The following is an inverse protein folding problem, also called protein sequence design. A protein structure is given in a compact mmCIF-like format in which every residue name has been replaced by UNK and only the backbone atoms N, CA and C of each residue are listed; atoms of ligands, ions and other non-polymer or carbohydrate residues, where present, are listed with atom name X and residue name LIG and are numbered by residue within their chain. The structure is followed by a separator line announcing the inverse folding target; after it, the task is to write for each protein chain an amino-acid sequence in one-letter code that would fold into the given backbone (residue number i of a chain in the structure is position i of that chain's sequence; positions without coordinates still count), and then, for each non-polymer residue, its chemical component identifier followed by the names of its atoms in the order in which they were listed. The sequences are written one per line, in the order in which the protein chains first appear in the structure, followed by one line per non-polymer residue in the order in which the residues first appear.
data_IF_890960741245
#
_entry.id   IF_890960741245
#
_cell.length_a   1.000
_cell.length_b   1.000
_cell.length_c   1.000
_cell.angle_alpha   90.00
_cell.angle_beta   90.00
_cell.angle_gamma   90.00
#
_symmetry.space_group_name_H-M   'P 1'
#
loop_
_entity.id
_entity.type
_entity.pdbx_description
1 polymer ?
#
# COMPACT_ATOMS: atom_id res chain seq x y z
N UNK A 1 40.21 -35.58 40.62
CA UNK A 1 40.53 -35.03 39.12
C UNK A 1 39.36 -35.06 38.14
N UNK A 2 38.70 -36.22 37.93
CA UNK A 2 38.38 -36.82 36.56
C UNK A 2 36.59 -36.26 36.71
N UNK A 3 36.43 -36.18 38.24
CA UNK A 3 34.93 -36.04 38.33
C UNK A 3 34.36 -34.47 38.26
N UNK A 4 35.62 -33.41 38.20
CA UNK A 4 35.27 -31.96 38.11
C UNK A 4 35.71 -31.75 36.66
N UNK A 5 36.52 -32.78 35.67
CA UNK A 5 36.64 -32.50 34.52
C UNK A 5 35.05 -32.98 34.01
N UNK A 6 34.56 -34.04 34.04
CA UNK A 6 33.15 -34.60 33.63
C UNK A 6 32.23 -33.24 34.05
N UNK A 7 31.88 -32.97 34.97
CA UNK A 7 30.83 -31.81 35.83
C UNK A 7 31.28 -30.40 34.90
N UNK A 8 32.01 -29.79 34.68
CA UNK A 8 32.89 -28.82 33.83
C UNK A 8 32.35 -28.89 32.20
N UNK A 9 32.42 -30.19 31.92
CA UNK A 9 32.33 -30.60 30.28
C UNK A 9 30.21 -30.79 30.36
N UNK A 10 30.11 -30.99 31.18
CA UNK A 10 28.67 -31.65 31.06
C UNK A 10 28.20 -30.25 31.09
N UNK A 11 28.30 -29.47 31.93
CA UNK A 11 27.58 -28.27 32.38
C UNK A 11 28.16 -27.16 30.71
N UNK A 12 29.22 -27.11 30.79
CA UNK A 12 29.15 -26.67 29.34
C UNK A 12 28.52 -27.12 28.15
N UNK A 13 28.38 -27.98 27.75
CA UNK A 13 27.62 -28.64 26.40
C UNK A 13 26.42 -28.43 26.67
N UNK A 14 25.58 -28.53 28.00
CA UNK A 14 24.34 -28.31 28.37
C UNK A 14 24.18 -26.74 28.09
N UNK A 15 24.44 -26.05 28.74
CA UNK A 15 24.64 -24.37 28.58
C UNK A 15 24.77 -23.90 26.97
N UNK A 16 25.93 -24.71 26.81
CA UNK A 16 26.27 -24.39 25.32
C UNK A 16 24.69 -24.63 24.59
N UNK A 17 24.27 -25.62 24.59
CA UNK A 17 23.09 -26.30 23.77
C UNK A 17 22.32 -25.78 24.01
N UNK A 18 21.88 -24.99 25.30
CA UNK A 18 20.51 -24.40 25.83
C UNK A 18 20.38 -23.02 25.40
N UNK A 19 21.77 -22.07 25.29
CA UNK A 19 21.92 -20.86 24.67
C UNK A 19 21.93 -20.72 22.90
N UNK A 20 22.49 -21.67 22.28
CA UNK A 20 22.69 -21.68 21.16
C UNK A 20 21.15 -22.27 20.54
N UNK A 21 20.40 -23.02 21.21
CA UNK A 21 18.74 -23.51 20.36
C UNK A 21 18.10 -22.29 20.92
N UNK A 22 18.10 -21.14 22.38
CA UNK A 22 17.25 -19.90 22.70
C UNK A 22 17.58 -19.09 21.50
N UNK A 23 19.14 -19.08 20.88
CA UNK A 23 19.26 -17.79 20.18
C UNK A 23 18.56 -17.94 18.54
N UNK A 24 18.69 -19.71 18.19
CA UNK A 24 18.26 -20.40 17.08
C UNK A 24 16.79 -19.65 16.91
N UNK A 25 16.10 -19.88 18.05
CA UNK A 25 14.78 -20.19 18.06
C UNK A 25 14.22 -18.27 18.27
N UNK A 26 15.37 -17.30 18.23
CA UNK A 26 15.00 -15.90 18.53
C UNK A 26 14.91 -15.35 16.79
N UNK A 27 15.68 -15.95 16.43
CA UNK A 27 16.62 -15.88 14.98
C UNK A 27 15.46 -16.43 13.84
N UNK A 28 14.70 -17.55 14.36
CA UNK A 28 13.85 -18.25 13.58
C UNK A 28 12.21 -17.70 13.37
N UNK A 29 12.07 -16.95 14.49
CA UNK A 29 10.69 -15.97 15.08
C UNK A 29 10.83 -14.96 14.31
N UNK A 30 12.00 -14.10 14.66
CA UNK A 30 11.98 -12.74 14.10
C UNK A 30 12.18 -13.18 12.32
N UNK A 31 12.74 -13.98 11.74
CA UNK A 31 12.97 -14.19 10.24
C UNK A 31 11.78 -14.57 9.69
N UNK A 32 10.27 -15.41 10.39
CA UNK A 32 9.04 -16.02 10.56
C UNK A 32 8.38 -14.51 10.24
N UNK A 33 8.21 -14.13 11.42
CA UNK A 33 7.57 -12.37 11.22
C UNK A 33 8.11 -11.53 10.14
N UNK A 34 9.36 -11.50 9.24
CA UNK A 34 9.66 -10.57 8.13
C UNK A 34 8.94 -11.35 7.47
N UNK A 35 8.84 -12.73 7.23
CA UNK A 35 8.31 -13.08 6.14
C UNK A 35 7.05 -12.92 6.09
N UNK A 36 6.31 -13.19 6.83
CA UNK A 36 4.83 -12.42 7.24
C UNK A 36 4.04 -10.92 6.89
N UNK A 37 5.27 -10.45 7.54
CA UNK A 37 4.83 -8.83 7.29
C UNK A 37 5.32 -8.59 5.60
N UNK A 38 5.83 -9.09 4.97
CA UNK A 38 6.33 -9.32 3.49
C UNK A 38 4.97 -9.68 2.73
N UNK A 39 4.74 -11.04 3.19
CA UNK A 39 3.65 -11.75 2.82
C UNK A 39 2.59 -10.84 2.50
N UNK A 40 2.05 -10.23 3.61
CA UNK A 40 0.79 -9.47 4.16
C UNK A 40 0.92 -8.36 3.17
N UNK A 41 2.28 -7.42 2.68
CA UNK A 41 2.33 -5.98 2.17
C UNK A 41 1.85 -6.85 0.75
N UNK A 42 2.50 -7.75 0.10
CA UNK A 42 1.96 -8.62 -1.32
C UNK A 42 0.76 -8.91 -1.66
N UNK A 43 0.19 -9.08 -0.53
CA UNK A 43 -1.06 -9.52 -0.82
C UNK A 43 -2.37 -7.96 -1.00
N UNK A 44 -1.62 -6.97 0.14
CA UNK A 44 -2.31 -6.11 -0.24
C UNK A 44 -2.29 -5.21 -1.46
N UNK A 45 -0.70 -5.34 -1.76
CA UNK A 45 -0.49 -5.18 -3.34
C UNK A 45 -1.31 -5.23 -4.64
N UNK A 46 -1.46 -6.53 -4.47
CA UNK A 46 -1.74 -7.39 -5.71
C UNK A 46 -3.74 -7.58 -5.21
N UNK A 47 -3.96 -7.47 -4.04
CA UNK A 47 -5.38 -8.00 -3.96
C UNK A 47 -6.35 -6.92 -4.03
N UNK A 48 -6.13 -5.44 -3.78
CA UNK A 48 -6.78 -4.33 -4.24
C UNK A 48 -6.22 -2.86 -4.59
N UNK A 49 -6.89 -2.21 -5.80
CA UNK A 49 -6.47 -1.33 -6.16
C UNK A 49 -5.75 0.16 -5.91
N UNK A 50 -4.62 0.03 -5.89
CA UNK A 50 -3.80 1.59 -5.45
C UNK A 50 -4.60 2.98 -5.07
N UNK A 51 -5.57 3.32 -5.92
CA UNK A 51 -6.04 4.79 -6.68
C UNK A 51 -7.46 4.38 -5.53
N UNK A 52 -8.45 3.29 -5.35
CA UNK A 52 -9.41 3.59 -5.48
C UNK A 52 -10.08 2.73 -4.08
N UNK A 53 -8.42 1.84 -4.12
CA UNK A 53 -8.46 0.99 -2.94
C UNK A 53 -9.67 0.13 -2.74
N UNK A 54 -10.04 -0.63 -3.76
CA UNK A 54 -11.44 -1.65 -4.01
C UNK A 54 -10.81 -3.16 -4.56
N UNK A 55 -11.17 -4.04 -3.84
CA UNK A 55 -10.88 -5.11 -3.59
C UNK A 55 -10.74 -5.83 -5.17
N UNK A 56 -9.92 -6.39 -5.29
CA UNK A 56 -10.04 -7.38 -6.97
C UNK A 56 -10.87 -8.10 -7.13
N UNK A 57 -11.66 -9.13 -6.19
CA UNK A 57 -12.64 -9.58 -6.23
C UNK A 57 -13.71 -9.03 -6.53
N UNK A 58 -13.75 -8.09 -6.07
CA UNK A 58 -15.04 -7.11 -6.50
C UNK A 58 -15.09 -6.55 -8.33
N UNK A 59 -13.99 -6.39 -8.89
CA UNK A 59 -13.55 -6.48 -10.25
C UNK A 59 -13.99 -7.57 -10.85
N UNK A 60 -13.60 -8.90 -10.86
CA UNK A 60 -13.41 -9.82 -10.94
C UNK A 60 -14.72 -10.51 -10.81
N UNK A 61 -15.72 -10.15 -10.00
CA UNK A 61 -17.13 -10.67 -10.17
C UNK A 61 -18.11 -10.03 -11.41
N UNK A 62 -17.48 -8.81 -11.65
CA UNK A 62 -17.99 -7.48 -12.26
C UNK A 62 -17.15 -8.30 -13.84
N UNK A 63 -16.59 -9.41 -14.48
CA UNK A 63 -15.55 -9.18 -15.17
C UNK A 63 -16.41 -9.44 -16.69
N UNK A 64 -17.47 -10.44 -16.51
CA UNK A 64 -18.37 -10.60 -17.98
C UNK A 64 -18.03 -9.24 -18.84
N UNK A 65 -18.34 -8.40 -17.62
CA UNK A 65 -19.13 -6.64 -18.31
C UNK A 65 -18.02 -5.77 -18.25
N UNK A 66 -17.18 -5.41 -17.27
CA UNK A 66 -16.63 -4.55 -17.06
C UNK A 66 -14.77 -5.39 -17.33
N UNK A 67 -14.65 -6.38 -17.73
CA UNK A 67 -13.51 -6.92 -18.38
C UNK A 67 -12.18 -7.10 -17.17
N UNK A 68 -12.68 -6.88 -15.42
CA UNK A 68 -11.89 -7.34 -14.38
C UNK A 68 -11.35 -6.36 -13.66
N UNK A 69 -9.98 -6.82 -12.79
CA UNK A 69 -9.17 -6.41 -12.43
C UNK A 69 -8.13 -5.26 -12.71
N UNK A 70 -7.72 -6.52 -14.09
CA UNK A 70 -6.51 -6.40 -14.55
C UNK A 70 -6.93 -4.97 -15.90
N UNK A 71 -7.87 -4.90 -16.24
CA UNK A 71 -8.72 -3.93 -16.97
C UNK A 71 -8.76 -2.61 -16.66
N UNK A 72 -9.25 -2.52 -15.19
CA UNK A 72 -9.39 -1.73 -14.40
C UNK A 72 -8.04 -1.32 -14.35
N UNK A 73 -7.04 -1.97 -13.70
CA UNK A 73 -5.78 -1.12 -13.65
C UNK A 73 -4.90 -0.74 -14.53
N UNK A 74 -5.54 -1.02 -15.68
CA UNK A 74 -4.71 -0.14 -17.33
C UNK A 74 -4.96 0.40 -17.53
N UNK A 75 -6.78 0.74 -17.69
CA UNK A 75 -7.31 1.50 -18.69
C UNK A 75 -8.01 2.56 -17.38
N UNK A 76 -8.11 2.15 -16.36
CA UNK A 76 -8.89 3.03 -15.43
C UNK A 76 -7.82 3.57 -14.38
N UNK A 77 -7.44 2.72 -13.68
CA UNK A 77 -6.60 3.11 -12.40
C UNK A 77 -5.21 3.16 -12.86
N UNK A 78 -4.46 3.02 -13.81
CA UNK A 78 -3.09 3.69 -14.06
C UNK A 78 -2.46 4.06 -13.14
N UNK A 79 -1.79 3.93 -12.85
CA UNK A 79 -0.51 4.20 -11.51
C UNK A 79 0.69 5.45 -11.89
N UNK A 80 0.89 4.94 -12.96
CA UNK A 80 1.93 5.84 -14.11
C UNK A 80 1.35 6.70 -14.75
N UNK A 81 0.18 7.05 -15.36
CA UNK A 81 -0.82 8.00 -15.30
C UNK A 81 -1.16 8.93 -14.41
N UNK A 82 -1.17 8.56 -13.27
CA UNK A 82 -1.91 9.11 -12.06
C UNK A 82 -0.69 10.09 -11.51
N UNK A 83 0.75 9.38 -11.39
CA UNK A 83 1.97 10.15 -11.07
C UNK A 83 1.95 10.98 -12.26
N UNK A 84 2.08 10.76 -13.48
CA UNK A 84 2.62 11.41 -14.64
C UNK A 84 1.34 12.74 -14.66
N UNK A 85 0.46 12.70 -14.43
CA UNK A 85 -0.86 13.73 -13.72
C UNK A 85 -0.48 15.18 -12.71
N UNK A 86 0.13 13.82 -11.75
CA UNK A 86 0.58 14.92 -10.70
C UNK A 86 1.85 15.85 -10.73
N UNK A 87 2.77 15.28 -11.62
CA UNK A 87 4.00 15.30 -11.89
C UNK A 87 3.68 17.06 -12.84
N UNK A 88 2.90 16.69 -13.76
CA UNK A 88 2.11 17.79 -14.96
C UNK A 88 1.90 18.73 -14.18
N UNK A 89 0.85 18.33 -13.40
CA UNK A 89 0.53 19.75 -11.94
C UNK A 89 1.48 20.49 -11.49
N UNK A 90 2.56 19.76 -11.18
CA UNK A 90 3.68 20.86 -10.39
C UNK A 90 4.70 21.49 -11.25
N UNK A 91 4.84 20.85 -12.91
CA UNK A 91 5.82 21.73 -13.99
C UNK A 91 4.98 22.75 -14.79
N UNK A 92 3.80 22.48 -14.68
CA UNK A 92 2.73 22.77 -15.82
C UNK A 92 2.51 24.55 -14.87
N UNK A 93 2.75 25.62 -15.93
CA UNK A 93 2.66 26.83 -15.55
C UNK A 93 1.14 26.96 -14.64
N UNK A 94 0.53 27.69 -14.02
CA UNK A 94 -0.78 27.42 -13.60
C UNK A 94 -1.93 28.50 -14.12
N UNK A 95 -1.27 29.48 -15.23
CA UNK A 95 -2.20 30.16 -15.90
C UNK A 95 -2.43 29.03 -17.16
N UNK A 96 -1.71 28.00 -17.12
CA UNK A 96 -1.72 27.29 -18.29
C UNK A 96 -3.61 25.89 -18.07
N UNK A 97 -3.21 25.85 -16.94
CA UNK A 97 -4.33 24.84 -15.91
C UNK A 97 -5.01 24.78 -16.53
N UNK A 98 -6.13 24.08 -17.01
CA UNK A 98 -7.83 23.50 -17.46
C UNK A 98 -7.87 23.91 -16.23
N UNK A 99 -9.58 23.99 -16.52
CA UNK A 99 -10.61 24.01 -15.21
C UNK A 99 -10.58 23.09 -14.34
N UNK A 100 -10.72 22.05 -14.13
CA UNK A 100 -10.20 20.66 -13.50
C UNK A 100 -9.01 20.58 -12.82
N UNK A 101 -7.96 20.80 -13.88
CA UNK A 101 -6.26 20.90 -13.16
C UNK A 101 -6.16 22.06 -12.06
N UNK A 102 -6.92 23.23 -12.44
CA UNK A 102 -6.80 23.74 -11.31
C UNK A 102 -7.70 23.94 -10.30
N UNK A 103 -8.87 22.91 -10.18
CA UNK A 103 -9.59 22.26 -9.11
C UNK A 103 -8.66 21.71 -7.93
N UNK A 104 -7.98 20.91 -8.92
CA UNK A 104 -6.81 19.22 -8.12
C UNK A 104 -5.77 20.17 -7.70
N UNK A 105 -5.46 21.37 -8.36
CA UNK A 105 -4.12 21.71 -8.14
C UNK A 105 -4.36 22.72 -6.64
N UNK A 106 -5.70 23.04 -6.94
CA UNK A 106 -6.04 23.85 -5.51
C UNK A 106 -5.67 23.23 -4.10
N UNK A 107 -6.59 21.56 -4.31
CA UNK A 107 -6.72 20.94 -3.75
C UNK A 107 -5.38 20.00 -2.93
N UNK A 108 -4.79 19.88 -3.70
CA UNK A 108 -3.68 18.93 -3.79
C UNK A 108 -2.39 20.46 -2.90
N UNK A 109 -2.67 21.84 -3.66
CA UNK A 109 -1.69 22.47 -2.74
C UNK A 109 -2.42 22.89 -0.83
N UNK A 110 -3.39 22.63 -0.96
CA UNK A 110 -4.38 22.38 0.54
C UNK A 110 -4.12 20.90 1.65
N UNK A 111 -3.18 20.35 0.64
CA UNK A 111 -3.36 18.92 1.16
C UNK A 111 -4.43 18.11 1.14
N UNK A 112 -5.29 18.67 0.69
CA UNK A 112 -6.65 17.64 0.70
C UNK A 112 -6.77 16.72 -0.55
N UNK A 113 -6.92 15.41 -0.12
CA UNK A 113 -6.77 14.12 -1.49
C UNK A 113 -8.47 14.02 -1.26
N UNK A 114 -9.17 14.56 -1.54
CA UNK A 114 -11.02 14.34 -1.77
C UNK A 114 -10.51 14.00 -3.23
N UNK A 115 -9.73 14.36 -4.05
CA UNK A 115 -10.01 14.79 -5.41
C UNK A 115 -9.52 13.46 -5.81
N UNK A 116 -9.10 12.32 -5.31
CA UNK A 116 -8.18 11.00 -5.22
C UNK A 116 -9.93 10.15 -5.39
N UNK A 117 -9.80 9.44 -6.82
CA UNK A 117 -11.28 8.64 -6.70
C UNK A 117 -11.32 7.62 -5.70
N UNK A 118 -11.41 7.23 -3.97
CA UNK A 118 -11.42 6.69 -3.52
C UNK A 118 -12.95 5.90 -3.50
N UNK A 119 -12.95 4.57 -3.06
CA UNK A 119 -14.13 3.61 -2.81
C UNK A 119 -14.84 4.10 -4.45
N UNK A 120 -14.53 4.26 -5.40
CA UNK A 120 -15.52 4.58 -6.84
C UNK A 120 -14.85 4.11 -7.67
N UNK A 121 -15.18 3.67 -8.49
CA UNK A 121 -14.84 2.97 -10.11
C UNK A 121 -15.57 3.38 -11.23
N UNK A 122 -15.43 3.53 -12.51
CA UNK A 122 -16.16 3.77 -13.64
C UNK A 122 -16.73 2.51 -14.55
N UNK A 123 -16.06 1.57 -14.08
CA UNK A 123 -16.48 -0.09 -13.67
C UNK A 123 -17.69 -0.61 -12.79
N UNK A 124 -17.69 0.35 -11.78
CA UNK A 124 -18.94 -0.37 -10.48
C UNK A 124 -19.73 0.78 -10.68
N UNK A 125 -19.60 1.68 -11.30
CA UNK A 125 -20.88 2.96 -11.05
C UNK A 125 -22.71 2.63 -11.70
N UNK A 126 -23.06 1.48 -12.46
CA UNK A 126 -23.98 0.58 -13.02
C UNK A 126 -24.16 -0.14 -11.59
N UNK A 127 -23.86 -1.02 -10.67
CA UNK A 127 -23.80 -1.87 -9.71
C UNK A 127 -24.51 -1.23 -8.83
N UNK A 128 -23.34 -0.16 -8.26
CA UNK A 128 -24.37 0.40 -7.37
C UNK A 128 -25.12 1.71 -7.51
N UNK A 129 -26.02 1.69 -8.31
CA UNK A 129 -27.05 2.19 -8.52
C UNK A 129 -28.25 1.08 -8.22
N UNK A 130 -28.13 0.22 -8.26
CA UNK A 130 -28.96 -1.28 -7.80
C UNK A 130 -29.07 -1.44 -6.58
N UNK A 131 -28.17 -0.82 -5.83
CA UNK A 131 -27.89 -1.46 -4.38
C UNK A 131 -28.08 -0.33 -3.20
N UNK A 132 -28.22 0.57 -3.57
CA UNK A 132 -28.34 1.89 -3.03
C UNK A 132 -29.49 2.42 -3.30
N UNK A 133 -31.20 2.21 -3.26
CA UNK A 133 -32.45 2.94 -3.29
C UNK A 133 -32.34 4.37 -2.30
N UNK A 134 -31.27 4.98 -1.60
CA UNK A 134 -31.24 5.71 -0.53
C UNK A 134 -30.31 6.98 -0.80
N UNK A 135 -30.73 8.12 -1.09
CA UNK A 135 -29.85 9.49 -1.35
C UNK A 135 -28.94 9.40 0.23
N UNK A 136 -27.75 10.08 0.05
CA UNK A 136 -27.06 11.13 -0.10
C UNK A 136 -25.27 11.29 -0.46
N UNK A 137 -24.98 12.21 -1.09
CA UNK A 137 -24.11 13.15 -1.14
C UNK A 137 -23.56 13.71 -0.09
N UNK A 138 -21.97 13.17 0.26
CA UNK A 138 -21.37 14.24 1.28
C UNK A 138 -19.98 13.63 1.95
N UNK A 139 -19.32 13.56 1.90
CA UNK A 139 -17.91 13.73 2.73
C UNK A 139 -17.91 12.99 4.27
N UNK A 140 -17.34 12.06 4.34
CA UNK A 140 -17.30 11.23 5.62
C UNK A 140 -16.33 9.85 5.61
N UNK A 141 -15.32 9.48 6.07
CA UNK A 141 -14.71 8.86 7.49
C UNK A 141 -15.31 7.68 6.93
N UNK A 142 -14.02 6.57 6.69
CA UNK A 142 -13.74 5.26 7.05
C UNK A 142 -14.58 4.69 7.74
N UNK A 143 -14.65 3.44 7.38
CA UNK A 143 -15.52 2.43 8.25
C UNK A 143 -14.77 0.74 7.97
N UNK A 144 -13.57 0.84 8.61
CA UNK A 144 -13.10 -0.43 8.61
C UNK A 144 -14.51 -1.35 8.83
N UNK A 145 -14.38 -2.68 8.15
CA UNK A 145 -15.14 -4.02 8.66
C UNK A 145 -13.69 -4.63 8.45
N UNK A 146 -13.24 -5.50 9.61
CA UNK A 146 -13.08 -6.50 9.45
C UNK A 146 -13.84 -7.20 10.04
N UNK A 147 -13.87 -8.15 8.89
CA UNK A 147 -15.02 -9.72 9.17
C UNK A 147 -14.90 -10.82 8.01
N UNK A 148 -13.75 -11.16 8.15
CA UNK A 148 -13.39 -12.41 7.36
C UNK A 148 -12.16 -13.35 8.11
N UNK A 149 -12.43 -13.62 9.52
CA UNK A 149 -11.55 -14.46 10.09
C UNK A 149 -11.59 -15.42 11.31
N UNK A 150 -13.29 -15.43 11.21
CA UNK A 150 -13.97 -15.94 12.50
C UNK A 150 -14.90 -17.71 11.89
N UNK A 151 -14.45 -18.03 11.49
CA UNK A 151 -15.24 -19.59 10.90
C UNK A 151 -14.33 -20.72 11.09
N UNK A 152 -13.11 -20.89 12.15
CA UNK A 152 -12.39 -22.15 11.70
C UNK A 152 -11.43 -22.43 12.98
N UNK A 153 -12.73 -22.10 14.58
CA UNK A 153 -11.69 -23.15 15.70
C UNK A 153 -12.83 -23.89 16.34
N UNK A 154 -13.40 -24.84 16.02
CA UNK A 154 -13.76 -25.57 16.70
C UNK A 154 -13.40 -27.07 15.75
N UNK A 155 -12.20 -27.57 16.53
CA UNK A 155 -11.27 -28.93 16.57
C UNK A 155 -10.20 -28.26 17.41
N UNK A 156 -10.17 -27.84 18.69
CA UNK A 156 -9.25 -28.61 19.57
C UNK A 156 -9.87 -28.28 21.25
N UNK A 157 -10.98 -29.10 21.70
CA UNK A 157 -10.73 -29.38 23.11
C UNK A 157 -9.85 -30.46 23.81
N UNK A 158 -9.07 -30.26 24.75
CA UNK A 158 -8.12 -30.72 25.88
C UNK A 158 -6.88 -30.72 25.72
N UNK A 159 -6.09 -29.87 26.62
CA UNK A 159 -5.50 -29.92 28.05
C UNK A 159 -5.12 -28.55 28.54
N UNK A 160 -5.71 -28.66 30.02
CA UNK A 160 -5.45 -27.37 30.71
C UNK A 160 -4.34 -27.37 31.23
N UNK A 161 -3.68 -26.02 31.14
CA UNK A 161 -3.02 -25.68 32.28
C UNK A 161 -3.17 -23.91 32.49
N UNK A 162 -3.13 -23.52 34.01
CA UNK A 162 -3.68 -22.50 34.93
C UNK A 162 -2.22 -21.39 34.62
N UNK A 163 -2.32 -20.15 34.68
CA UNK A 163 -1.53 -19.00 34.33
C UNK A 163 -1.98 -17.30 34.38
N UNK A 164 -2.32 -17.07 35.49
CA UNK A 164 -2.64 -15.39 35.49
C UNK A 164 -1.60 -14.58 34.82
N UNK A 165 -1.14 -13.76 34.08
CA UNK A 165 -0.42 -12.91 34.71
C UNK A 165 -1.04 -11.59 33.33
N UNK A 166 -0.62 -10.42 34.12
CA UNK A 166 -0.72 -9.07 33.53
C UNK A 166 -1.47 -8.22 32.60
N UNK A 167 -2.19 -7.45 32.52
CA UNK A 167 -2.75 -6.97 31.53
C UNK A 167 -1.69 -5.77 31.26
N UNK A 168 -0.95 -5.69 30.15
CA UNK A 168 -0.03 -5.07 29.44
C UNK A 168 -0.86 -4.23 28.37
N UNK A 169 -1.43 -3.10 28.49
CA UNK A 169 -2.35 -2.19 27.48
C UNK A 169 -1.50 -2.28 26.05
N UNK A 170 -2.17 -2.80 25.10
CA UNK A 170 -1.63 -2.50 23.78
C UNK A 170 -1.80 -1.29 23.60
N UNK A 171 -0.36 -0.16 23.44
CA UNK A 171 -0.49 0.65 22.33
C UNK A 171 -0.20 0.86 20.74
N UNK A 172 -1.76 1.13 20.30
CA UNK A 172 -1.72 0.97 19.21
C UNK A 172 -0.58 1.86 18.57
N UNK A 173 0.26 1.31 17.90
CA UNK A 173 1.62 1.94 17.02
C UNK A 173 0.98 2.29 15.79
N UNK A 174 -0.22 3.14 15.89
CA UNK A 174 -0.80 3.98 14.47
C UNK A 174 0.83 4.87 14.21
N UNK A 175 1.43 4.45 13.27
CA UNK A 175 2.96 4.85 12.44
C UNK A 175 2.43 5.80 11.99
N UNK A 176 2.47 7.16 11.73
CA UNK A 176 1.91 8.42 11.21
C UNK A 176 2.13 7.83 9.55
N UNK A 177 1.43 7.86 8.69
CA UNK A 177 1.77 8.31 7.17
C UNK A 177 3.22 8.61 6.97
N UNK A 178 3.57 7.91 5.72
CA UNK A 178 4.95 8.23 5.28
C UNK A 178 4.43 9.63 4.99
N UNK A 179 5.47 11.02 5.67
CA UNK A 179 5.22 12.18 5.19
C UNK A 179 5.18 12.05 3.53
N UNK A 180 4.40 12.27 2.75
CA UNK A 180 4.23 12.94 1.41
C UNK A 180 5.67 12.89 0.89
N UNK A 181 5.92 12.39 -0.31
CA UNK A 181 6.70 11.74 -1.11
C UNK A 181 6.91 13.18 -1.40
N UNK A 182 8.04 13.53 -1.21
CA UNK A 182 8.33 15.32 -1.89
C UNK A 182 9.03 15.15 -3.26
N UNK A 183 7.97 15.33 -4.31
CA UNK A 183 8.30 14.35 -5.50
C UNK A 183 9.66 15.55 -6.65
N UNK A 184 9.23 16.62 -5.49
CA UNK A 184 10.48 18.19 -6.26
C UNK A 184 11.95 17.20 -6.09
N UNK A 185 11.94 16.43 -5.03
CA UNK A 185 13.75 16.21 -4.58
C UNK A 185 13.41 15.36 -5.64
N UNK A 186 12.70 14.00 -6.10
CA UNK A 186 12.79 13.25 -7.38
C UNK A 186 13.00 13.20 -8.28
N UNK A 187 12.06 14.57 -8.89
CA UNK A 187 12.54 15.29 -10.07
C UNK A 187 13.69 16.27 -10.26
N UNK A 188 14.09 16.58 -9.10
CA UNK A 188 15.19 17.31 -9.19
C UNK A 188 16.93 16.29 -9.29
N UNK A 189 16.56 15.02 -8.45
CA UNK A 189 17.29 14.23 -8.66
C UNK A 189 17.38 13.56 -10.20
N UNK A 190 16.14 13.22 -10.65
CA UNK A 190 15.94 13.12 -12.25
C UNK A 190 16.24 13.97 -13.37
N UNK A 191 15.84 15.24 -13.46
CA UNK A 191 15.74 16.53 -14.02
C UNK A 191 17.46 16.56 -14.65
N UNK A 192 18.64 15.90 -14.21
CA UNK A 192 19.56 16.62 -14.72
C UNK A 192 19.90 16.23 -16.11
N UNK A 193 19.13 15.17 -17.05
CA UNK A 193 19.39 15.12 -18.31
C UNK A 193 19.52 16.19 -19.16
N UNK A 194 19.86 17.27 -19.68
CA UNK A 194 19.76 18.57 -20.55
C UNK A 194 18.73 18.09 -21.78
N UNK A 195 17.32 18.51 -22.08
CA UNK A 195 16.26 17.72 -23.45
C UNK A 195 17.74 18.80 -24.20
N UNK A 196 18.07 18.24 -25.14
CA UNK A 196 18.78 18.52 -26.52
C UNK A 196 17.54 19.55 -26.72
N UNK A 197 17.53 21.28 -27.04
CA UNK A 197 16.86 22.04 -27.71
C UNK A 197 16.89 21.63 -29.74
N UNK A 198 15.74 21.33 -30.42
CA UNK A 198 15.55 21.74 -31.90
C UNK A 198 16.41 22.19 -32.53
N UNK A 199 17.10 22.35 -33.51
CA UNK A 199 17.93 22.99 -34.13
C UNK A 199 17.03 24.03 -34.89
N UNK A 200 16.81 24.85 -35.11
CA UNK A 200 16.14 25.85 -36.05
C UNK A 200 16.02 25.52 -37.44
N UNK A 201 15.28 25.12 -38.52
CA UNK A 201 15.14 25.19 -39.73
C UNK A 201 15.33 26.69 -40.52
N UNK A 202 16.23 26.72 -41.30
CA UNK A 202 15.91 28.10 -41.94
C UNK A 202 15.31 27.87 -42.94
N UNK A 203 14.42 28.69 -42.98
CA UNK A 203 13.61 29.46 -44.43
C UNK A 203 14.23 30.06 -45.69
N UNK A 204 14.32 29.36 -46.47
CA UNK A 204 14.76 30.20 -47.71
C UNK A 204 13.24 30.29 -48.46
N UNK A 205 13.04 32.03 -48.30
CA UNK A 205 12.50 32.51 -49.16
C UNK A 205 13.61 32.59 -50.23
N UNK A 206 12.67 32.16 -51.67
CA UNK A 206 11.96 32.93 -52.78
C UNK A 206 11.56 32.50 -53.43
N UNK A 207 10.82 33.94 -53.77
CA UNK A 207 9.46 33.41 -55.03
C UNK A 207 9.95 34.39 -56.31
N UNK A 208 10.06 34.24 -57.41
CA UNK A 208 9.56 34.48 -58.39
C UNK A 208 9.40 33.34 -59.88
#
# INVERSE_FOLDING_TARGET
MGSILVFTLFFFIIITTIVLNIIFGIIIDTFGEIRQKRDDIHDDIVGRCFICNIDRATFDRHAREFGGFQRHIMKEHNMWHFLSFVIMLQEKVPTEYSGPESFVANLYQSGNVSWVPLGIARSLDSSTRETNGGEQSGSGGISMRASAAEERSKDEKALDHDGNEEAGSRESDSKPLPKAVNLRSIVTALGGRRVRQPVPQSSSKDGE
#
